data_IF_636011843848
#
_entry.id   IF_636011843848
#
_cell.length_a   1.000
_cell.length_b   1.000
_cell.length_c   1.000
_cell.angle_alpha   90.00
_cell.angle_beta   90.00
_cell.angle_gamma   90.00
#
_symmetry.space_group_name_H-M   'P 1'
#
loop_
_entity.id
_entity.type
_entity.pdbx_description
1 polymer ?
#
# COMPACT_ATOMS: atom_id res chain seq x y z
N UNK A 1 -1.00 -6.21 -17.66
CA UNK A 1 -0.04 -6.92 -17.62
C UNK A 1 0.33 -6.36 -16.24
N UNK A 2 -0.03 -7.40 -15.18
CA UNK A 2 0.90 -7.18 -13.47
C UNK A 2 2.49 -7.30 -13.62
N UNK A 3 2.76 -6.33 -13.00
CA UNK A 3 4.08 -6.36 -13.17
C UNK A 3 4.61 -7.42 -12.42
N UNK A 4 5.54 -8.77 -12.38
CA UNK A 4 6.03 -9.49 -11.82
C UNK A 4 7.22 -8.60 -11.50
N UNK A 5 7.78 -8.05 -10.34
CA UNK A 5 9.01 -7.59 -9.84
C UNK A 5 9.83 -8.77 -9.20
N UNK A 6 10.48 -9.37 -10.94
CA UNK A 6 11.49 -10.14 -10.52
C UNK A 6 12.78 -9.17 -10.46
N UNK A 7 13.17 -8.60 -8.96
CA UNK A 7 13.94 -7.86 -8.72
C UNK A 7 15.40 -8.69 -9.76
N UNK A 8 16.13 -7.76 -10.36
CA UNK A 8 16.79 -8.14 -11.47
C UNK A 8 18.64 -7.69 -9.77
N UNK A 9 18.81 -8.71 -8.75
CA UNK A 9 19.48 -8.50 -7.83
C UNK A 9 20.88 -7.45 -7.72
N UNK A 10 21.85 -7.32 -8.97
CA UNK A 10 22.59 -6.93 -8.89
C UNK A 10 23.01 -5.18 -8.96
N UNK A 11 21.55 -4.60 -10.43
CA UNK A 11 21.75 -3.23 -10.33
C UNK A 11 21.52 -2.41 -9.70
N UNK A 12 19.87 -3.07 -8.65
CA UNK A 12 19.16 -2.20 -8.12
C UNK A 12 19.69 -2.40 -6.41
N UNK A 13 21.02 -3.07 -6.26
CA UNK A 13 21.55 -2.78 -4.50
C UNK A 13 22.40 -1.71 -4.95
N UNK A 14 23.22 -1.79 -6.51
CA UNK A 14 24.16 -0.87 -6.39
C UNK A 14 23.27 1.17 -6.49
N UNK A 15 22.51 0.98 -6.98
CA UNK A 15 21.73 2.15 -6.97
C UNK A 15 20.66 2.71 -5.82
N UNK A 16 20.36 1.63 -5.27
CA UNK A 16 19.81 2.11 -3.48
C UNK A 16 20.96 2.43 -2.64
N UNK A 17 21.99 2.50 -3.15
CA UNK A 17 22.67 2.36 -1.91
C UNK A 17 22.85 4.46 -2.43
N UNK A 18 23.12 4.78 -3.41
CA UNK A 18 23.09 6.10 -3.49
C UNK A 18 21.70 6.82 -3.23
N UNK A 19 20.63 6.39 -3.39
CA UNK A 19 19.41 6.91 -3.30
C UNK A 19 19.36 7.19 -1.53
N UNK A 20 19.14 8.24 -1.46
CA UNK A 20 18.38 9.02 -0.27
C UNK A 20 17.05 8.53 0.25
N UNK A 21 16.24 8.98 -1.05
CA UNK A 21 14.44 8.58 -0.52
C UNK A 21 14.02 7.87 -2.06
N UNK A 22 13.20 6.74 -1.84
CA UNK A 22 12.41 6.20 -2.52
C UNK A 22 11.20 6.03 -2.59
N UNK A 23 10.78 6.60 -3.09
CA UNK A 23 8.91 6.47 -3.37
C UNK A 23 8.83 5.48 -4.97
N UNK A 24 7.36 4.60 -4.39
CA UNK A 24 7.08 3.80 -5.61
C UNK A 24 5.58 4.60 -5.56
N UNK A 25 5.33 5.06 -6.95
CA UNK A 25 3.95 4.82 -7.40
C UNK A 25 3.62 4.20 -8.12
N UNK A 26 2.49 3.71 -7.83
CA UNK A 26 1.73 3.13 -8.93
C UNK A 26 -0.18 2.63 -8.96
N UNK A 27 -0.66 2.28 -9.82
CA UNK A 27 -1.63 2.30 -9.80
C UNK A 27 -2.56 0.65 -10.05
N UNK A 28 -3.52 0.86 -9.45
CA UNK A 28 -4.21 -0.34 -8.88
C UNK A 28 -5.74 -0.10 -8.93
N UNK A 29 -6.27 -0.98 -10.13
CA UNK A 29 -7.40 -1.51 -10.52
C UNK A 29 -8.17 -1.97 -9.52
N UNK A 30 -9.79 -1.73 -9.24
CA UNK A 30 -10.65 -2.54 -8.44
C UNK A 30 -11.08 -3.52 -9.10
N UNK A 31 -11.05 -5.25 -8.45
CA UNK A 31 -11.48 -6.64 -9.16
C UNK A 31 -12.53 -6.33 -10.13
N UNK A 32 -13.29 -5.50 -10.26
CA UNK A 32 -14.30 -5.18 -11.38
C UNK A 32 -13.86 -4.45 -12.73
N UNK A 33 -12.83 -3.70 -12.57
CA UNK A 33 -12.26 -2.40 -13.52
C UNK A 33 -12.84 -1.45 -13.49
N UNK A 34 -13.93 -1.50 -12.59
CA UNK A 34 -14.49 0.30 -12.49
C UNK A 34 -13.79 1.12 -12.01
N UNK A 35 -12.98 1.03 -11.04
CA UNK A 35 -12.00 2.10 -10.04
C UNK A 35 -10.63 1.72 -10.49
N UNK A 36 -9.67 3.05 -10.58
CA UNK A 36 -8.55 3.49 -10.97
C UNK A 36 -8.17 3.99 -9.28
N UNK A 37 -7.15 3.62 -8.93
CA UNK A 37 -7.03 4.17 -7.76
C UNK A 37 -5.07 4.43 -7.67
N UNK A 38 -4.73 5.63 -7.57
CA UNK A 38 -3.58 6.15 -7.76
C UNK A 38 -2.79 5.60 -5.94
N UNK A 39 -1.42 5.23 -5.78
CA UNK A 39 -0.96 4.63 -4.79
C UNK A 39 0.22 5.21 -4.82
N UNK A 40 0.82 5.28 -3.58
CA UNK A 40 2.48 5.93 -2.98
C UNK A 40 2.53 4.97 -1.88
N UNK A 41 3.48 4.96 -1.76
CA UNK A 41 4.19 4.84 -0.40
C UNK A 41 5.89 4.29 -0.61
N UNK A 42 6.29 4.78 0.23
CA UNK A 42 8.23 4.63 0.49
C UNK A 42 8.53 3.67 0.83
N UNK A 43 9.88 3.55 0.05
CA UNK A 43 10.64 2.15 0.36
C UNK A 43 11.72 2.32 1.01
N UNK A 44 11.83 3.41 1.24
CA UNK A 44 13.52 4.13 1.52
C UNK A 44 12.99 5.36 2.22
N UNK A 45 13.43 6.25 3.15
CA UNK A 45 13.87 7.53 3.30
C UNK A 45 15.06 7.79 4.97
N UNK A 46 16.39 7.62 3.92
CA UNK A 46 17.43 7.87 5.66
C UNK A 46 16.96 9.19 5.85
N UNK A 47 17.57 9.35 7.32
CA UNK A 47 17.34 10.15 8.60
C UNK A 47 16.42 10.90 8.32
N UNK A 48 15.23 10.24 8.71
CA UNK A 48 13.34 10.37 8.97
C UNK A 48 12.79 9.31 8.94
N UNK A 49 12.01 9.69 10.36
CA UNK A 49 11.22 8.09 10.36
C UNK A 49 10.09 8.22 8.57
N UNK A 50 9.50 7.37 8.24
CA UNK A 50 8.43 7.51 7.42
C UNK A 50 7.37 6.05 7.43
N UNK A 51 6.10 6.46 7.04
CA UNK A 51 4.81 5.94 6.92
C UNK A 51 5.27 4.35 5.77
N UNK A 52 5.35 3.21 6.16
CA UNK A 52 5.25 2.14 5.73
C UNK A 52 4.30 1.81 5.25
N UNK A 53 2.76 2.17 5.34
CA UNK A 53 1.41 2.14 4.71
C UNK A 53 1.38 2.91 3.17
N UNK A 54 0.77 2.32 2.78
CA UNK A 54 0.11 2.72 1.56
C UNK A 54 -0.89 3.67 1.30
N UNK A 55 -0.31 4.86 0.92
CA UNK A 55 -1.36 5.86 0.92
C UNK A 55 -1.97 6.32 -0.95
N UNK A 56 -3.17 6.53 -0.54
CA UNK A 56 -3.45 7.44 -1.84
C UNK A 56 -3.26 8.49 -2.15
N UNK A 57 -3.37 8.85 -3.39
CA UNK A 57 -3.13 10.18 -4.30
C UNK A 57 -4.34 10.71 -5.32
N UNK A 58 -4.65 12.01 -5.12
CA UNK A 58 -5.56 12.73 -6.27
C UNK A 58 -4.54 14.09 -6.92
N UNK A 59 -4.64 13.52 -8.00
CA UNK A 59 -3.88 14.62 -8.91
C UNK A 59 -5.26 15.72 -9.22
N UNK A 60 -5.34 16.85 -8.79
CA UNK A 60 -6.21 17.98 -9.70
C UNK A 60 -5.15 19.50 -10.47
N UNK A 61 -5.86 20.17 -10.36
CA UNK A 61 -5.42 21.41 -11.28
C UNK A 61 -4.45 22.27 -9.95
N UNK A 62 -4.70 21.93 -8.68
CA UNK A 62 -3.90 22.28 -7.24
C UNK A 62 -2.75 22.14 -7.13
N UNK A 63 -2.63 19.99 -7.73
CA UNK A 63 -1.43 19.88 -7.90
C UNK A 63 -1.99 18.37 -7.24
N UNK A 64 -0.54 17.61 -6.35
CA UNK A 64 -0.72 16.33 -5.54
C UNK A 64 -1.65 16.39 -4.11
N UNK A 65 -2.20 15.77 -4.19
CA UNK A 65 -2.87 15.24 -2.32
C UNK A 65 -3.02 13.75 -2.03
N UNK A 66 -1.78 13.79 -1.00
CA UNK A 66 -1.96 12.37 -0.30
C UNK A 66 -2.55 12.12 0.71
N UNK A 67 -3.28 11.26 0.47
CA UNK A 67 -4.35 10.87 1.58
C UNK A 67 -4.25 10.17 2.41
N UNK A 68 -3.72 10.11 3.79
CA UNK A 68 -3.27 8.93 4.61
C UNK A 68 -4.19 7.66 5.11
N UNK A 69 -3.49 6.17 4.69
CA UNK A 69 -4.21 5.05 4.89
C UNK A 69 -5.35 4.74 5.90
N UNK A 70 -5.19 5.99 6.98
CA UNK A 70 -5.96 5.80 8.20
C UNK A 70 -7.84 6.26 7.38
N UNK A 71 -7.36 7.46 6.55
CA UNK A 71 -8.38 7.88 6.02
C UNK A 71 -9.30 7.71 5.17
N UNK A 72 -8.31 6.45 4.13
CA UNK A 72 -8.80 5.95 3.03
C UNK A 72 -9.62 4.58 3.37
N UNK A 73 -9.87 4.48 4.69
CA UNK A 73 -10.89 3.76 5.11
C UNK A 73 -12.48 4.11 4.91
N UNK A 74 -12.78 5.05 5.11
CA UNK A 74 -13.95 5.60 4.87
C UNK A 74 -14.49 5.65 3.13
N UNK A 75 -13.86 5.36 2.13
CA UNK A 75 -15.12 5.38 1.13
C UNK A 75 -14.81 3.99 0.62
N UNK A 76 -14.56 2.61 1.18
CA UNK A 76 -14.65 1.56 0.66
C UNK A 76 -15.49 0.51 1.70
N UNK A 77 -16.47 -0.14 1.08
CA UNK A 77 -17.29 -1.12 2.18
C UNK A 77 -16.61 -1.68 3.05
N UNK A 78 -17.30 -1.72 4.29
CA UNK A 78 -16.73 -2.70 5.57
C UNK A 78 -16.89 -4.02 5.40
N UNK A 79 -15.76 -4.39 4.88
CA UNK A 79 -15.35 -5.96 5.48
C UNK A 79 -14.72 -5.64 7.33
N UNK A 80 -15.90 -6.30 8.06
CA UNK A 80 -16.03 -6.23 9.78
C UNK A 80 -14.99 -7.34 9.51
N UNK A 81 -14.05 -7.71 10.03
CA UNK A 81 -13.39 -9.10 10.34
C UNK A 81 -14.02 -9.43 11.17
N UNK A 82 -14.35 -10.64 11.24
CA UNK A 82 -15.14 -11.63 12.26
C UNK A 82 -14.20 -11.99 12.52
N UNK A 83 -13.67 -12.07 13.77
CA UNK A 83 -13.01 -13.37 14.48
C UNK A 83 -14.18 -14.59 14.68
N UNK A 84 -13.40 -15.58 13.88
CA UNK A 84 -13.93 -16.58 13.65
C UNK A 84 -13.94 -17.50 15.53
N UNK A 85 -12.85 -17.46 15.76
CA UNK A 85 -12.15 -18.08 17.37
C UNK A 85 -12.75 -18.25 18.57
N UNK A 86 -14.06 -18.37 18.31
CA UNK A 86 -14.98 -18.10 19.47
C UNK A 86 -15.85 -19.44 19.66
N UNK A 87 -15.88 -20.31 19.07
CA UNK A 87 -16.41 -21.81 19.08
C UNK A 87 -15.78 -22.86 18.60
N UNK A 88 -14.98 -23.60 19.82
CA UNK A 88 -14.54 -24.84 19.78
C UNK A 88 -13.45 -25.10 21.02
N UNK A 89 -14.03 -24.76 22.34
CA UNK A 89 -14.02 -25.56 23.50
C UNK A 89 -15.42 -25.65 24.18
N UNK A 90 -15.75 -25.85 24.36
CA UNK A 90 -16.80 -26.61 25.19
C UNK A 90 -17.30 -27.96 24.58
N UNK A 91 -16.81 -29.33 25.11
CA UNK A 91 -17.47 -30.38 25.07
C UNK A 91 -16.71 -31.61 25.27
N UNK A 92 -16.15 -31.74 26.55
CA UNK A 92 -15.52 -33.32 26.77
C UNK A 92 -16.17 -33.17 28.29
N UNK A 93 -17.45 -33.87 28.01
CA UNK A 93 -18.18 -34.84 29.46
C UNK A 93 -18.37 -35.70 28.86
#
# INVERSE_FOLDING_TARGET
VSANLQSNTNGEIGVSSLIDTWFVVRMVEDDEGRKRTREIFIVKSRGTNHDSDVHKFIMSDDGINVIPYAESKVSGNKKEYVDKNVAANKKNK
#
